data_IF_034341762691
#
_entry.id   IF_034341762691
#
_cell.length_a   1.000
_cell.length_b   1.000
_cell.length_c   1.000
_cell.angle_alpha   90.00
_cell.angle_beta   90.00
_cell.angle_gamma   90.00
#
_symmetry.space_group_name_H-M   'P 1'
#
loop_
_entity.id
_entity.type
_entity.pdbx_description
1 polymer ?
#
# COMPACT_ATOMS: atom_id res chain seq x y z
N UNK A 1 -45.14 2.81 7.90
CA UNK A 1 -44.51 3.72 8.42
C UNK A 1 -43.32 4.21 8.42
N UNK A 2 -42.98 5.26 7.20
CA UNK A 2 -41.30 5.57 7.34
C UNK A 2 -41.02 6.14 8.72
N UNK A 3 -39.92 5.69 9.57
CA UNK A 3 -39.50 6.40 10.47
C UNK A 3 -38.90 7.56 9.91
N UNK A 4 -38.58 8.40 11.03
CA UNK A 4 -38.31 9.90 10.56
C UNK A 4 -36.84 9.14 10.59
N UNK A 5 -35.41 10.53 10.15
CA UNK A 5 -33.96 9.54 10.61
C UNK A 5 -33.76 10.43 11.86
N UNK A 6 -34.53 11.19 12.94
CA UNK A 6 -34.06 11.49 14.15
C UNK A 6 -34.78 10.13 15.10
N UNK A 7 -35.63 9.22 14.52
CA UNK A 7 -36.28 8.11 15.64
C UNK A 7 -35.20 7.36 14.91
N UNK A 8 -34.19 6.52 14.37
CA UNK A 8 -33.23 5.84 14.57
C UNK A 8 -32.17 6.08 15.32
N UNK A 9 -31.98 4.52 15.80
CA UNK A 9 -30.86 4.75 16.79
C UNK A 9 -29.30 5.23 16.43
N UNK A 10 -29.15 5.72 17.14
CA UNK A 10 -27.21 6.58 16.88
C UNK A 10 -26.68 5.32 16.37
N UNK A 11 -26.17 4.24 17.06
CA UNK A 11 -25.67 3.43 16.37
C UNK A 11 -25.85 2.47 14.67
N UNK A 12 -27.34 3.30 14.41
CA UNK A 12 -27.78 2.63 13.04
C UNK A 12 -27.44 4.21 12.20
N UNK A 13 -27.73 5.19 12.59
CA UNK A 13 -27.10 6.40 12.71
C UNK A 13 -25.61 6.46 11.79
N UNK A 14 -25.06 5.81 12.87
CA UNK A 14 -23.43 5.66 12.65
C UNK A 14 -23.26 4.94 11.58
N UNK A 15 -23.52 3.69 11.27
CA UNK A 15 -23.56 2.75 10.36
C UNK A 15 -23.99 3.39 9.05
N UNK A 16 -25.31 4.01 8.88
CA UNK A 16 -25.23 4.75 7.51
C UNK A 16 -24.89 5.65 7.49
N UNK A 17 -23.99 6.62 8.25
CA UNK A 17 -23.26 7.74 8.24
C UNK A 17 -21.85 7.07 7.22
N UNK A 18 -21.69 5.88 8.59
CA UNK A 18 -19.72 5.65 7.86
C UNK A 18 -20.46 4.77 6.54
N UNK A 19 -21.58 4.16 6.38
CA UNK A 19 -21.43 3.45 4.53
C UNK A 19 -21.75 3.97 3.63
N UNK A 20 -21.68 5.70 3.69
CA UNK A 20 -21.79 6.74 3.34
C UNK A 20 -20.56 7.42 2.82
N UNK A 21 -19.42 6.67 3.61
CA UNK A 21 -18.07 7.79 3.47
C UNK A 21 -17.62 7.10 1.80
N UNK A 22 -16.49 8.18 1.35
CA UNK A 22 -16.73 7.94 -0.23
C UNK A 22 -15.11 6.42 0.58
N UNK A 23 -15.24 5.70 -0.43
CA UNK A 23 -14.24 4.71 -0.82
C UNK A 23 -13.32 5.21 -1.37
N UNK A 24 -11.90 4.52 -0.75
CA UNK A 24 -10.52 5.02 -1.38
C UNK A 24 -10.83 4.90 -3.25
N UNK A 25 -11.33 4.27 -3.63
CA UNK A 25 -11.42 4.10 -5.26
C UNK A 25 -12.35 5.25 -5.65
N UNK A 26 -13.22 5.64 -5.01
CA UNK A 26 -14.16 6.99 -5.05
C UNK A 26 -12.90 8.52 -5.22
N UNK A 27 -11.92 8.06 -4.19
CA UNK A 27 -11.12 9.43 -4.11
C UNK A 27 -9.62 9.57 -4.85
N UNK A 28 -9.43 8.03 -5.25
CA UNK A 28 -8.10 7.41 -5.97
C UNK A 28 -8.49 8.46 -7.60
N UNK A 29 -7.60 8.87 -7.89
CA UNK A 29 -6.74 9.14 -9.42
C UNK A 29 -6.89 8.20 -9.88
N UNK A 30 -7.97 8.37 -11.53
CA UNK A 30 -7.01 6.89 -12.34
C UNK A 30 -6.50 6.20 -12.47
N UNK A 31 -5.03 6.58 -12.26
CA UNK A 31 -3.76 5.86 -12.30
C UNK A 31 -3.71 5.01 -10.87
N UNK A 32 -4.45 5.82 -10.06
CA UNK A 32 -4.18 4.75 -8.76
C UNK A 32 -5.12 3.64 -8.64
N UNK A 33 -6.05 3.65 -9.63
CA UNK A 33 -6.59 2.18 -9.59
C UNK A 33 -6.15 0.87 -9.85
N UNK A 34 -6.37 -0.21 -9.81
CA UNK A 34 -5.53 -1.44 -10.26
C UNK A 34 -6.06 -1.43 -11.47
N UNK A 35 -5.64 -2.60 -12.13
CA UNK A 35 -5.77 -2.73 -13.85
C UNK A 35 -6.68 -3.21 -13.93
N UNK A 36 -7.75 -3.38 -15.02
CA UNK A 36 -8.68 -4.59 -15.29
C UNK A 36 -8.03 -5.86 -15.59
N UNK A 37 -9.07 -7.11 -15.38
CA UNK A 37 -8.82 -8.11 -15.88
C UNK A 37 -7.76 -8.92 -15.04
N UNK A 38 -7.30 -9.81 -15.73
CA UNK A 38 -6.57 -10.84 -15.10
C UNK A 38 -4.77 -10.53 -14.91
N UNK A 39 -4.63 -10.47 -14.07
CA UNK A 39 -2.72 -9.76 -13.84
C UNK A 39 -2.25 -10.48 -12.61
N UNK A 40 -1.03 -10.50 -12.38
CA UNK A 40 -0.35 -11.16 -11.43
C UNK A 40 0.10 -10.19 -10.50
N UNK A 41 1.05 -9.31 -11.34
CA UNK A 41 2.09 -8.04 -11.16
C UNK A 41 1.34 -6.73 -10.96
N UNK A 42 1.04 -5.93 -10.31
CA UNK A 42 1.14 -4.54 -10.80
C UNK A 42 2.05 -3.82 -9.99
N UNK A 43 3.07 -2.68 -10.59
CA UNK A 43 4.15 -2.14 -10.53
C UNK A 43 3.77 -0.54 -10.37
N UNK A 44 3.74 0.00 -9.02
CA UNK A 44 3.18 1.80 -9.53
C UNK A 44 4.40 2.20 -9.04
N UNK A 45 4.94 2.77 -9.78
CA UNK A 45 5.99 4.02 -9.97
C UNK A 45 5.73 5.03 -9.82
N UNK A 46 6.63 5.38 -9.25
CA UNK A 46 5.98 7.58 -8.73
C UNK A 46 7.13 7.88 -8.46
N UNK A 47 7.19 9.15 -7.98
CA UNK A 47 8.12 10.32 -7.61
C UNK A 47 7.12 10.48 -6.19
N UNK A 48 8.97 11.30 -5.21
CA UNK A 48 7.74 11.23 -4.00
C UNK A 48 6.67 12.35 -3.77
N UNK A 49 5.75 12.06 -2.72
CA UNK A 49 4.35 12.86 -3.08
C UNK A 49 3.42 12.05 -3.84
N UNK A 50 3.55 11.30 -4.51
CA UNK A 50 2.95 11.10 -5.67
C UNK A 50 1.31 10.17 -5.45
N UNK A 51 1.72 9.65 -4.13
CA UNK A 51 0.70 8.85 -3.37
C UNK A 51 0.82 7.17 -3.97
N UNK A 52 2.06 6.70 -4.39
CA UNK A 52 2.10 5.42 -4.16
C UNK A 52 2.16 4.07 -3.23
N UNK A 53 2.51 5.11 -1.70
CA UNK A 53 1.88 4.30 -0.64
C UNK A 53 0.38 4.17 0.01
N UNK A 54 -0.11 5.19 -0.89
CA UNK A 54 -1.44 5.18 -0.07
C UNK A 54 -1.79 4.48 -1.37
N UNK A 55 -1.76 4.12 -2.37
CA UNK A 55 -2.35 3.14 -3.59
C UNK A 55 -1.73 1.50 -2.99
N UNK A 56 -0.83 1.72 -2.61
CA UNK A 56 -0.32 0.25 -2.37
C UNK A 56 -1.26 -0.53 -0.80
N UNK A 57 -1.34 0.63 -0.26
CA UNK A 57 -2.32 0.32 1.72
C UNK A 57 -3.44 -0.24 1.36
N UNK A 58 -3.98 0.74 -0.09
CA UNK A 58 -5.71 0.41 0.28
C UNK A 58 -5.68 -0.56 -0.84
N UNK A 59 -4.61 -0.74 -2.05
CA UNK A 59 -5.24 -2.14 -2.41
C UNK A 59 -4.96 -3.55 -1.45
N UNK A 60 -4.11 -3.36 -1.02
CA UNK A 60 -3.74 -4.70 0.00
C UNK A 60 -5.25 -4.37 1.30
N UNK A 61 -5.12 -3.29 1.42
CA UNK A 61 -6.66 -2.96 2.87
C UNK A 61 -7.88 -4.29 2.12
N UNK A 62 -8.12 -3.56 0.91
CA UNK A 62 -9.32 -3.96 -0.05
C UNK A 62 -9.41 -5.66 -0.10
N UNK A 63 -8.32 -6.23 -0.38
CA UNK A 63 -8.06 -7.31 -0.52
C UNK A 63 -8.50 -8.20 0.70
N UNK A 64 -7.94 -7.50 2.05
CA UNK A 64 -8.07 -8.20 2.56
C UNK A 64 -9.64 -7.79 4.11
N UNK A 65 -9.89 -6.91 3.19
CA UNK A 65 -11.26 -6.66 4.01
C UNK A 65 -12.25 -7.51 2.94
N UNK A 66 -12.29 -7.76 1.61
CA UNK A 66 -13.54 -8.48 0.36
C UNK A 66 -13.28 -10.09 0.80
N UNK A 67 -12.05 -10.67 1.61
CA UNK A 67 -11.70 -12.00 1.27
C UNK A 67 -10.76 -12.73 2.15
N UNK A 68 -11.45 -12.98 3.41
CA UNK A 68 -10.42 -13.51 4.71
C UNK A 68 -9.18 -14.35 4.04
N UNK A 69 -8.21 -14.42 4.66
CA UNK A 69 -6.95 -15.35 4.52
C UNK A 69 -5.72 -14.55 4.75
N UNK A 70 -4.65 -14.76 4.11
CA UNK A 70 -3.14 -15.08 4.66
C UNK A 70 -2.86 -13.52 3.41
N UNK A 71 -2.38 -12.60 3.78
CA UNK A 71 -1.53 -11.29 3.04
C UNK A 71 -0.11 -10.78 3.70
N UNK A 72 0.48 -9.94 2.52
CA UNK A 72 1.85 -10.09 2.76
C UNK A 72 1.86 -8.05 2.84
N UNK A 73 2.43 -7.84 3.49
CA UNK A 73 3.38 -6.42 3.30
C UNK A 73 5.11 -6.16 3.44
N UNK A 74 5.29 -6.16 2.44
CA UNK A 74 7.24 -6.18 2.71
C UNK A 74 8.16 -4.80 2.12
N UNK A 75 8.51 -4.28 3.09
CA UNK A 75 9.05 -2.86 3.08
C UNK A 75 11.16 -3.18 2.96
N UNK A 76 11.53 -2.11 2.76
CA UNK A 76 13.00 -1.89 2.79
C UNK A 76 13.85 -2.70 3.92
N UNK A 77 13.45 -2.34 5.09
CA UNK A 77 13.46 -3.03 6.46
C UNK A 77 12.14 -3.24 6.90
N UNK A 78 12.54 -4.34 8.06
CA UNK A 78 10.96 -4.48 8.89
C UNK A 78 10.80 -3.30 9.94
N UNK A 79 11.50 -2.05 9.92
CA UNK A 79 11.33 -0.85 10.60
C UNK A 79 10.69 -0.32 9.36
N UNK A 80 10.59 0.12 8.42
CA UNK A 80 9.89 0.83 7.29
C UNK A 80 9.09 0.13 7.20
N UNK A 81 8.26 -1.30 7.43
CA UNK A 81 7.36 -1.65 7.00
C UNK A 81 6.51 -1.66 7.87
N UNK A 82 6.77 -1.65 9.39
CA UNK A 82 6.08 -1.03 10.67
C UNK A 82 5.76 0.44 10.83
N UNK A 83 7.11 1.07 10.53
CA UNK A 83 6.58 2.95 10.68
C UNK A 83 6.10 3.75 9.36
N UNK A 84 6.06 2.87 8.16
CA UNK A 84 5.71 3.45 7.11
C UNK A 84 4.61 2.93 6.91
N UNK A 85 4.78 1.55 5.97
CA UNK A 85 3.26 0.85 5.84
C UNK A 85 2.64 0.33 6.33
N UNK A 86 2.64 0.28 7.93
CA UNK A 86 1.47 0.02 9.00
C UNK A 86 1.05 0.95 9.69
N UNK A 87 2.07 1.72 10.24
CA UNK A 87 1.56 2.85 11.23
C UNK A 87 1.62 3.93 10.88
N UNK A 88 1.94 4.54 9.28
CA UNK A 88 1.99 5.76 8.88
C UNK A 88 1.21 6.58 8.30
N UNK A 89 0.63 7.59 9.29
CA UNK A 89 -0.13 8.46 9.27
C UNK A 89 -1.29 9.20 8.72
N UNK A 90 -0.96 8.69 6.94
CA UNK A 90 -1.85 9.54 6.23
C UNK A 90 -2.07 8.48 5.29
N UNK A 91 -1.01 7.38 5.01
CA UNK A 91 -0.78 6.09 4.32
C UNK A 91 -0.67 4.96 4.02
N UNK A 92 -0.48 4.78 5.88
CA UNK A 92 -0.34 3.55 6.07
C UNK A 92 -1.93 2.29 6.09
N UNK A 93 -1.48 0.87 6.36
CA UNK A 93 -2.64 0.18 6.67
C UNK A 93 -3.47 0.89 7.37
N UNK A 94 -2.94 0.83 8.67
CA UNK A 94 -3.75 1.28 9.70
C UNK A 94 -5.08 2.66 9.41
N UNK A 95 -4.43 3.89 9.35
CA UNK A 95 -4.66 4.85 8.43
C UNK A 95 -6.03 4.57 7.14
N UNK A 96 -5.39 3.92 6.50
CA UNK A 96 -6.45 3.49 5.49
C UNK A 96 -7.86 2.36 5.77
N UNK A 97 -7.33 2.13 6.61
CA UNK A 97 -8.14 0.96 7.18
C UNK A 97 -9.44 1.74 8.62
N UNK A 98 -9.23 3.41 8.54
CA UNK A 98 -10.05 3.94 9.72
C UNK A 98 -9.65 3.95 10.96
N UNK A 99 -8.48 3.78 11.17
CA UNK A 99 -7.87 3.42 12.98
C UNK A 99 -6.63 3.85 12.89
N UNK A 100 -6.54 3.61 14.48
CA UNK A 100 -5.08 4.02 14.86
C UNK A 100 -4.79 2.87 16.03
N UNK A 101 -3.56 3.19 16.79
CA UNK A 101 -2.45 2.24 17.69
C UNK A 101 -3.86 2.08 18.81
N UNK A 102 -4.39 3.59 19.74
CA UNK A 102 -4.78 3.80 20.42
C UNK A 102 -6.22 3.76 20.55
N UNK A 103 -7.24 3.55 19.29
CA UNK A 103 -8.78 2.72 18.96
C UNK A 103 -8.36 1.48 18.66
N UNK A 104 -7.28 0.85 18.80
CA UNK A 104 -7.33 -0.74 18.29
C UNK A 104 -7.19 -1.02 20.08
N UNK A 105 -6.38 -0.45 20.80
CA UNK A 105 -6.02 -0.94 22.06
C UNK A 105 -7.49 -0.73 22.97
N UNK A 106 -8.47 0.56 22.63
CA UNK A 106 -9.68 0.85 23.20
C UNK A 106 -10.74 -0.55 22.51
N UNK A 107 -10.37 -1.28 21.76
CA UNK A 107 -11.37 -2.54 21.13
C UNK A 107 -12.19 -1.55 20.05
N UNK A 108 -12.10 -0.09 19.96
CA UNK A 108 -12.98 0.60 18.94
C UNK A 108 -12.73 0.74 17.61
N UNK A 109 -11.36 -0.21 17.10
CA UNK A 109 -11.13 -0.27 15.86
C UNK A 109 -12.42 -1.23 15.19
N UNK A 110 -13.09 -0.36 14.06
CA UNK A 110 -14.02 -1.19 12.87
C UNK A 110 -13.53 -2.29 12.82
N UNK A 111 -12.58 -2.25 12.12
CA UNK A 111 -12.10 -3.49 11.26
C UNK A 111 -11.13 -4.31 11.29
N UNK A 112 -9.94 -3.29 12.36
CA UNK A 112 -8.84 -4.23 12.92
C UNK A 112 -9.06 -4.71 14.12
N UNK A 113 -8.59 -6.06 14.77
CA UNK A 113 -8.91 -6.91 15.97
C UNK A 113 -7.53 -6.80 16.63
N UNK A 114 -6.48 -6.76 16.22
CA UNK A 114 -4.94 -6.82 16.77
C UNK A 114 -3.79 -6.49 15.57
N UNK A 115 -3.49 -5.21 15.90
CA UNK A 115 -1.67 -4.98 16.23
C UNK A 115 -0.86 -5.35 16.83
N UNK A 116 0.11 -6.75 16.02
CA UNK A 116 1.82 -6.79 16.84
C UNK A 116 2.77 -6.25 16.15
N UNK A 117 3.50 -4.98 16.83
CA UNK A 117 4.08 -4.57 16.08
C UNK A 117 5.36 -5.04 16.48
N UNK A 118 5.66 -6.03 17.37
CA UNK A 118 7.25 -6.76 17.17
C UNK A 118 7.27 -7.71 15.98
N UNK A 119 6.19 -8.98 16.44
CA UNK A 119 5.80 -9.44 15.11
C UNK A 119 5.54 -8.98 13.44
N UNK A 120 4.79 -7.62 13.65
CA UNK A 120 4.65 -7.08 12.25
C UNK A 120 3.20 -8.20 11.92
N UNK A 121 2.36 -8.56 13.06
CA UNK A 121 1.14 -8.96 12.68
C UNK A 121 -0.06 -8.37 12.88
N UNK A 122 -0.96 -8.00 12.00
CA UNK A 122 -1.98 -7.11 11.72
C UNK A 122 -3.02 -8.18 11.57
N UNK A 123 -4.26 -8.82 12.62
CA UNK A 123 -5.03 -9.02 12.40
C UNK A 123 -6.96 -8.24 11.43
N UNK A 124 -7.38 -8.76 11.19
CA UNK A 124 -8.69 -8.02 10.72
C UNK A 124 -10.00 -8.57 11.60
N UNK A 125 -11.03 -8.26 11.63
CA UNK A 125 -12.21 -8.91 12.21
C UNK A 125 -12.92 -9.59 11.56
N UNK A 126 -12.66 -9.45 10.36
CA UNK A 126 -13.06 -10.53 9.20
C UNK A 126 -12.79 -12.08 9.16
N UNK A 127 -11.16 -11.96 9.85
CA UNK A 127 -10.23 -13.36 9.67
C UNK A 127 -9.14 -13.32 9.59
N UNK A 128 -9.03 -12.04 8.48
CA UNK A 128 -7.61 -11.89 7.77
C UNK A 128 -6.26 -11.33 8.48
N UNK A 129 -5.53 -11.69 7.94
CA UNK A 129 -3.96 -11.41 8.32
C UNK A 129 -3.33 -10.84 7.63
N UNK A 130 -2.80 -9.74 8.14
CA UNK A 130 -1.21 -9.28 6.70
C UNK A 130 -0.39 -9.63 7.85
N UNK A 131 0.34 -9.93 7.43
CA UNK A 131 1.83 -10.19 7.88
C UNK A 131 3.27 -9.39 7.44
N UNK A 132 3.94 -8.64 7.94
CA UNK A 132 4.94 -7.84 7.89
C UNK A 132 6.14 -8.24 7.61
N UNK A 133 7.39 -8.25 6.68
CA UNK A 133 8.51 -8.26 6.75
C UNK A 133 9.27 -7.38 6.11
N UNK A 134 10.69 -7.56 6.28
CA UNK A 134 11.66 -6.57 5.44
C UNK A 134 12.50 -7.58 4.38
N UNK A 135 12.79 -6.51 3.16
CA UNK A 135 13.84 -7.01 2.13
C UNK A 135 15.08 -6.98 2.74
N UNK A 136 15.60 -6.65 3.70
CA UNK A 136 17.11 -6.19 3.89
C UNK A 136 17.28 -7.40 4.47
N UNK A 137 16.70 -8.53 4.79
CA UNK A 137 17.37 -9.88 5.42
C UNK A 137 16.37 -10.93 4.35
N UNK A 138 16.12 -10.61 3.17
CA UNK A 138 15.18 -11.79 2.74
C UNK A 138 14.03 -12.04 2.76
N UNK A 139 13.04 -11.02 3.79
CA UNK A 139 11.61 -11.58 3.75
C UNK A 139 11.65 -12.83 4.42
N UNK A 140 12.24 -13.60 5.23
CA UNK A 140 12.35 -15.07 5.96
C UNK A 140 10.93 -15.38 6.21
N UNK A 141 10.36 -14.37 6.81
CA UNK A 141 8.79 -14.29 7.63
C UNK A 141 8.12 -15.12 6.50
N UNK A 142 7.70 -14.11 5.69
CA UNK A 142 7.04 -14.61 4.41
C UNK A 142 6.83 -15.59 3.90
N UNK A 143 8.15 -15.94 3.79
CA UNK A 143 8.10 -17.86 2.93
C UNK A 143 7.61 -18.53 3.49
N UNK A 144 7.01 -18.71 5.16
CA UNK A 144 6.24 -19.65 4.96
C UNK A 144 4.76 -19.79 5.25
N UNK A 145 4.10 -18.36 4.94
CA UNK A 145 3.26 -18.38 4.91
C UNK A 145 2.62 -18.44 3.19
N UNK A 146 1.31 -18.95 3.02
CA UNK A 146 0.35 -19.15 1.95
C UNK A 146 -0.48 -17.95 1.57
N UNK A 147 0.00 -16.76 1.00
CA UNK A 147 -0.41 -15.57 0.96
C UNK A 147 -1.01 -15.77 -0.79
N UNK A 148 -2.60 -14.51 -0.76
CA UNK A 148 -3.42 -14.42 -1.74
C UNK A 148 -3.13 -13.13 -2.21
N UNK A 149 -2.56 -12.07 -1.47
CA UNK A 149 -2.35 -10.94 -1.59
C UNK A 149 -1.06 -10.00 -0.76
N UNK A 150 0.03 -9.49 -1.49
CA UNK A 150 1.33 -8.83 -1.54
C UNK A 150 1.67 -7.54 -1.94
N UNK A 151 1.59 -6.80 -0.80
CA UNK A 151 1.97 -5.04 -1.09
C UNK A 151 3.87 -5.54 -1.05
N UNK A 152 4.65 -5.06 -2.10
CA UNK A 152 6.11 -4.84 -1.78
C UNK A 152 6.30 -3.20 -2.19
N UNK A 153 6.67 -2.42 -0.53
CA UNK A 153 6.56 -1.48 -0.45
C UNK A 153 8.32 -0.70 -0.84
N UNK A 154 8.62 0.62 -1.90
CA UNK A 154 9.69 0.69 -1.88
C UNK A 154 10.95 -0.15 -2.60
N UNK A 155 10.71 -0.90 -3.61
CA UNK A 155 11.37 -2.08 -4.04
C UNK A 155 12.45 -1.53 -4.80
N UNK A 156 12.69 -0.12 -5.10
CA UNK A 156 13.68 0.29 -5.90
C UNK A 156 14.89 0.50 -4.42
N UNK A 157 14.81 0.62 -3.61
CA UNK A 157 15.79 0.12 -1.99
C UNK A 157 15.78 -0.89 -1.80
N UNK A 158 15.60 -2.15 -2.23
CA UNK A 158 15.41 -3.26 -1.77
C UNK A 158 17.31 -4.23 -1.84
N UNK A 159 17.77 -3.90 -1.06
CA UNK A 159 19.34 -4.78 -0.71
C UNK A 159 19.63 -6.43 -1.37
N UNK A 160 18.72 -7.04 -0.49
CA UNK A 160 18.68 -8.18 -0.61
C UNK A 160 17.58 -8.80 -1.66
N UNK A 161 17.28 -7.62 -2.74
CA UNK A 161 15.86 -7.88 -3.54
C UNK A 161 15.78 -9.47 -4.33
N UNK A 162 16.48 -10.01 -4.43
CA UNK A 162 16.35 -11.32 -5.06
C UNK A 162 15.94 -12.49 -4.30
N UNK A 163 16.51 -12.64 -3.19
CA UNK A 163 15.82 -13.64 -2.22
C UNK A 163 14.68 -12.96 -1.66
N UNK A 164 14.27 -11.90 -1.38
CA UNK A 164 12.95 -11.01 -0.93
C UNK A 164 11.98 -11.73 -2.26
N UNK A 165 12.63 -11.19 -3.38
CA UNK A 165 11.18 -10.92 -4.10
C UNK A 165 11.04 -13.14 -5.35
N UNK A 166 12.03 -13.52 -5.29
CA UNK A 166 12.36 -14.68 -6.49
C UNK A 166 11.90 -15.99 -5.48
N UNK A 167 12.36 -15.79 -3.98
CA UNK A 167 12.88 -17.15 -3.22
C UNK A 167 11.57 -17.13 -1.97
N UNK A 168 11.37 -15.84 -1.48
CA UNK A 168 10.40 -15.65 -0.81
C UNK A 168 8.99 -15.11 -1.18
N UNK A 169 9.31 -14.22 -1.56
CA UNK A 169 7.66 -13.21 -1.43
C UNK A 169 7.04 -14.30 -2.90
N UNK A 170 7.47 -14.55 -4.30
CA UNK A 170 6.98 -15.24 -5.60
C UNK A 170 6.50 -16.75 -5.07
N UNK A 171 7.18 -17.34 -4.16
CA UNK A 171 6.23 -18.90 -3.54
C UNK A 171 5.31 -18.34 -2.67
N UNK A 172 5.92 -17.10 -1.43
CA UNK A 172 4.50 -17.43 -0.73
C UNK A 172 3.32 -16.81 -1.25
N UNK A 173 3.15 -16.49 -2.55
CA UNK A 173 1.51 -15.59 -2.95
C UNK A 173 1.36 -16.66 -3.79
N UNK A 174 0.55 -17.47 -3.59
CA UNK A 174 0.17 -18.69 -4.35
C UNK A 174 -1.32 -18.44 -4.27
N UNK A 175 -2.43 -18.10 -3.43
CA UNK A 175 -3.64 -18.76 -2.84
C UNK A 175 -4.43 -17.78 -4.06
N UNK A 176 -5.16 -18.75 -4.85
CA UNK A 176 -6.37 -17.76 -6.23
C UNK A 176 -7.21 -16.58 -4.81
N UNK A 177 -7.29 -15.31 -5.74
CA UNK A 177 -6.08 -14.72 -6.57
C UNK A 177 -5.07 -14.26 -6.33
N UNK A 178 -3.93 -14.81 -6.82
CA UNK A 178 -2.54 -14.91 -6.47
C UNK A 178 -1.76 -13.45 -6.89
N UNK A 179 -1.88 -12.49 -5.86
CA UNK A 179 -1.43 -10.82 -6.58
C UNK A 179 -0.56 -9.77 -6.06
N UNK A 180 0.07 -9.47 -6.31
CA UNK A 180 1.20 -8.49 -6.11
C UNK A 180 0.82 -7.38 -6.18
N UNK A 181 1.05 -6.14 -5.73
CA UNK A 181 1.25 -4.95 -5.60
C UNK A 181 2.40 -4.14 -5.50
N UNK A 182 3.40 -3.74 -5.80
CA UNK A 182 4.61 -3.19 -6.28
C UNK A 182 4.69 -1.79 -5.92
N UNK A 183 5.06 -1.28 -5.24
CA UNK A 183 5.46 0.42 -5.16
C UNK A 183 6.71 0.91 -4.78
N UNK A 184 6.81 2.02 -6.05
CA UNK A 184 8.65 2.64 -4.90
C UNK A 184 8.84 3.72 -6.31
N UNK A 185 9.72 4.49 -6.22
CA UNK A 185 10.35 5.30 -6.79
C UNK A 185 11.15 4.38 -7.73
N UNK A 186 11.54 4.85 -9.05
CA UNK A 186 12.37 3.62 -9.72
C UNK A 186 13.94 3.94 -9.52
N UNK A 187 14.52 3.52 -8.85
CA UNK A 187 15.67 3.63 -8.91
C UNK A 187 16.56 3.19 -9.81
N UNK A 188 17.03 4.12 -10.93
CA UNK A 188 18.05 4.23 -11.75
C UNK A 188 19.15 3.02 -11.76
N UNK A 189 19.11 1.56 -12.26
CA UNK A 189 20.30 0.68 -12.68
C UNK A 189 19.74 -0.38 -11.39
N UNK A 190 18.50 0.07 -10.51
CA UNK A 190 18.06 -1.22 -9.50
C UNK A 190 18.22 -2.54 -10.27
N UNK A 191 18.42 -3.71 -9.67
CA UNK A 191 18.23 -4.74 -11.02
C UNK A 191 16.86 -5.35 -10.47
N UNK A 192 16.02 -5.29 -9.42
CA UNK A 192 14.61 -5.53 -9.09
C UNK A 192 13.64 -4.53 -9.91
N UNK A 193 14.16 -3.38 -10.02
CA UNK A 193 12.84 -2.01 -10.74
C UNK A 193 13.68 -2.88 -11.85
N UNK A 194 14.53 -2.91 -12.70
CA UNK A 194 14.99 -3.15 -14.12
C UNK A 194 14.30 -5.00 -14.20
N UNK A 195 14.06 -5.47 -13.84
CA UNK A 195 13.49 -6.64 -13.88
C UNK A 195 11.83 -6.85 -13.55
N UNK A 196 11.48 -5.73 -13.12
CA UNK A 196 9.73 -5.29 -13.48
C UNK A 196 9.26 -4.62 -14.37
N UNK A 197 10.49 -3.82 -15.08
CA UNK A 197 9.63 -3.17 -15.88
C UNK A 197 10.02 -3.93 -17.31
N UNK A 198 10.55 -4.81 -17.43
CA UNK A 198 11.33 -5.63 -18.85
C UNK A 198 10.24 -6.28 -18.83
N UNK A 199 9.86 -7.13 -17.38
CA UNK A 199 8.37 -8.49 -17.59
C UNK A 199 7.38 -7.64 -18.00
N UNK A 200 7.00 -8.77 -19.71
CA UNK A 200 5.68 -8.14 -20.27
C UNK A 200 4.30 -8.30 -19.27
N UNK A 201 4.88 -9.36 -18.14
CA UNK A 201 3.32 -9.39 -17.74
C UNK A 201 3.20 -8.68 -16.36
N UNK A 202 3.82 -7.91 -16.35
CA UNK A 202 3.72 -7.09 -15.22
C UNK A 202 2.68 -5.77 -15.34
N UNK A 203 2.06 -5.31 -15.42
CA UNK A 203 1.01 -3.95 -15.44
C UNK A 203 2.12 -2.49 -14.48
N UNK A 204 2.49 -1.85 -15.51
CA UNK A 204 2.94 -0.57 -14.97
C UNK A 204 2.33 0.62 -14.65
N UNK A 205 1.58 1.07 -14.14
CA UNK A 205 1.33 2.21 -13.67
C UNK A 205 2.40 3.32 -13.54
N UNK A 206 2.37 4.98 -13.63
CA UNK A 206 3.23 5.72 -13.59
C UNK A 206 2.38 6.59 -12.72
N UNK A 207 2.88 7.19 -11.26
CA UNK A 207 2.22 8.44 -10.86
C UNK A 207 3.11 9.07 -10.54
N UNK A 208 2.96 10.53 -11.04
CA UNK A 208 4.00 11.58 -11.21
C UNK A 208 3.44 12.46 -9.63
N UNK A 209 4.53 13.46 -9.21
CA UNK A 209 4.79 14.39 -8.08
C UNK A 209 3.60 15.08 -8.46
N UNK A 210 3.31 15.83 -9.34
CA UNK A 210 2.28 17.36 -10.29
C UNK A 210 0.95 17.27 -9.45
N UNK A 211 0.47 15.20 -10.18
CA UNK A 211 -0.66 15.15 -10.39
C UNK A 211 -1.42 14.72 -9.16
N UNK A 212 -0.52 15.07 -7.88
CA UNK A 212 -1.12 14.74 -6.29
C UNK A 212 -1.13 15.95 -5.56
N UNK A 213 -0.33 17.24 -6.73
CA UNK A 213 0.18 18.77 -5.72
C UNK A 213 -1.16 19.36 -4.52
N UNK A 214 -2.69 18.42 -4.89
CA UNK A 214 -3.66 19.52 -4.32
C UNK A 214 -3.80 17.96 -3.03
N UNK A 215 -2.79 17.22 -2.82
CA UNK A 215 -2.79 16.64 -1.37
C UNK A 215 -1.24 16.76 -0.79
N UNK A 216 -0.22 18.05 -1.63
CA UNK A 216 0.80 18.41 -0.60
C UNK A 216 0.49 19.84 -0.54
N UNK A 217 1.78 20.13 0.96
CA UNK A 217 2.07 21.71 1.03
C UNK A 217 2.44 22.26 -0.21
N UNK A 218 1.60 23.55 -0.48
CA UNK A 218 2.09 24.22 -1.84
C UNK A 218 3.49 25.06 -1.76
N UNK A 219 3.52 25.46 -0.55
CA UNK A 219 5.38 25.71 -0.75
C UNK A 219 6.23 24.95 -0.88
N UNK A 220 6.03 23.91 -0.03
CA UNK A 220 7.17 23.02 -0.01
C UNK A 220 7.40 22.38 -1.51
N UNK A 221 6.14 22.52 -1.64
CA UNK A 221 6.03 21.92 -3.77
C UNK A 221 6.49 22.93 -4.34
N UNK A 222 6.20 24.45 -4.28
CA UNK A 222 6.75 25.26 -5.07
C UNK A 222 8.95 25.13 -4.97
N UNK A 223 8.65 24.75 -3.99
CA UNK A 223 10.35 24.85 -3.23
C UNK A 223 11.15 23.45 -4.01
N UNK A 224 10.35 22.40 -4.38
CA UNK A 224 10.79 21.21 -4.82
C UNK A 224 11.09 21.81 -6.04
N UNK A 225 9.94 22.13 -6.83
CA UNK A 225 9.75 22.48 -8.18
C UNK A 225 11.51 23.32 -8.67
N UNK A 226 11.38 24.20 -7.84
CA UNK A 226 12.29 25.66 -7.87
C UNK A 226 13.94 25.13 -7.96
N UNK A 227 13.93 23.93 -7.15
CA UNK A 227 15.22 23.23 -7.24
C UNK A 227 15.52 21.99 -7.68
N UNK A 228 14.58 21.65 -7.83
CA UNK A 228 14.89 20.39 -9.12
C UNK A 228 14.23 20.00 -10.57
N UNK A 229 14.00 21.33 -10.79
CA UNK A 229 13.55 21.24 -12.27
C UNK A 229 14.17 21.06 -13.00
N UNK A 230 13.45 20.44 -14.32
CA UNK A 230 14.65 20.37 -15.63
C UNK A 230 15.70 19.06 -14.83
N UNK A 231 15.88 19.23 -13.79
CA UNK A 231 17.43 18.14 -13.36
C UNK A 231 17.13 16.48 -13.68
N UNK A 232 17.73 15.87 -13.94
CA UNK A 232 17.98 14.55 -13.82
C UNK A 232 17.22 13.82 -12.43
N UNK A 233 17.75 14.75 -11.35
CA UNK A 233 17.07 14.05 -10.19
C UNK A 233 15.94 14.63 -9.58
N UNK A 234 15.57 15.90 -10.56
CA UNK A 234 13.56 15.99 -10.44
C UNK A 234 12.50 15.39 -11.63
N UNK A 235 12.93 14.83 -12.90
CA UNK A 235 12.95 13.81 -13.25
C UNK A 235 12.57 12.39 -12.50
N UNK A 236 13.30 11.94 -12.00
CA UNK A 236 13.93 10.87 -10.93
C UNK A 236 12.55 10.83 -9.77
N UNK A 237 13.02 11.77 -9.46
CA UNK A 237 11.68 11.88 -7.65
C UNK A 237 11.11 12.51 -7.24
N UNK A 238 10.75 13.50 -8.69
CA UNK A 238 9.07 14.15 -8.83
C UNK A 238 8.37 13.62 -9.68
N UNK A 239 8.75 13.62 -11.01
CA UNK A 239 8.20 13.13 -12.50
C UNK A 239 8.38 11.15 -11.90
N UNK A 240 9.15 10.57 -11.65
CA UNK A 240 9.40 9.38 -11.52
C UNK A 240 9.57 8.63 -12.74
N UNK A 241 10.13 9.55 -13.41
CA UNK A 241 10.89 9.06 -14.90
C UNK A 241 11.74 7.90 -14.46
N UNK A 242 11.80 6.76 -15.83
CA UNK A 242 13.01 5.74 -15.73
C UNK A 242 14.04 6.83 -16.42
N UNK A 243 15.24 6.48 -16.49
CA UNK A 243 16.53 7.40 -17.06
C UNK A 243 17.25 6.76 -17.48
#
# INVERSE_FOLDING_TARGET
MAMAVHDLPLALLREIVEGLAPTWRTLARPQQLPPDGAWRTWYVRGGRGSGKTWTGANMLAEWALETPGEYGVVAPTFADMRDKCVEGPKSGLLAVLGTSRVEIGRGHARHVLSWNRSQGELRLRNGATIHGDGADDGAPTIQGFNLSGLWADEVGLWQKWKMAWEESIRFAVRVAPARIVATGTPKRGHPLVRLLMADPGVHKTWLRTMDNAANLDPTALDDLIRLYSGTTLGRQELEGEIL
#
